data_IF_616649372446
#
_entry.id   IF_616649372446
#
_cell.length_a   1.000
_cell.length_b   1.000
_cell.length_c   1.000
_cell.angle_alpha   90.00
_cell.angle_beta   90.00
_cell.angle_gamma   90.00
#
_symmetry.space_group_name_H-M   'P 1'
#
loop_
_entity.id
_entity.type
_entity.pdbx_description
1 polymer ?
#
# COMPACT_ATOMS: atom_id res chain seq x y z
N UNK A 1 -0.65 27.08 10.07
CA UNK A 1 -0.09 27.28 8.85
C UNK A 1 0.55 29.07 9.14
N UNK A 2 -0.49 30.01 9.59
CA UNK A 2 -0.05 31.12 9.86
C UNK A 2 0.75 31.21 10.79
N UNK A 3 0.67 30.78 12.51
CA UNK A 3 1.49 31.09 13.12
C UNK A 3 2.97 30.51 13.18
N UNK A 4 3.25 29.49 11.79
CA UNK A 4 4.14 29.37 11.13
C UNK A 4 4.87 30.24 10.72
N UNK A 5 4.14 30.76 9.55
CA UNK A 5 4.61 31.59 8.87
C UNK A 5 4.94 33.06 9.12
N UNK A 6 4.76 33.72 10.41
CA UNK A 6 4.32 34.83 11.29
C UNK A 6 3.62 35.51 10.39
N UNK A 7 2.60 34.90 9.51
CA UNK A 7 1.30 36.18 9.09
C UNK A 7 1.62 36.29 7.65
N UNK A 8 2.68 36.02 7.34
CA UNK A 8 2.85 35.55 5.56
C UNK A 8 1.98 34.59 4.78
N UNK A 9 1.11 33.85 4.97
CA UNK A 9 0.87 32.62 4.56
C UNK A 9 -0.52 33.34 3.64
N UNK A 10 -0.32 32.96 2.49
CA UNK A 10 -1.48 33.01 1.66
C UNK A 10 -2.44 32.33 1.97
N UNK A 11 -4.13 32.89 2.29
CA UNK A 11 -4.82 32.05 2.95
C UNK A 11 -5.67 31.46 1.45
N UNK A 12 -5.63 31.89 1.00
CA UNK A 12 -6.37 31.23 -0.77
C UNK A 12 -5.79 30.01 -0.99
N UNK A 13 -5.80 28.87 -0.55
CA UNK A 13 -5.58 27.65 -0.87
C UNK A 13 -4.45 27.22 -0.08
N UNK A 14 -4.13 25.33 -0.17
CA UNK A 14 -3.63 24.67 0.77
C UNK A 14 -1.95 24.94 0.65
N UNK A 15 -1.46 25.80 -0.29
CA UNK A 15 -0.06 26.18 -0.88
C UNK A 15 0.98 25.16 -0.80
N UNK A 16 2.22 24.86 0.09
CA UNK A 16 2.91 24.00 0.49
C UNK A 16 2.30 23.00 1.24
N UNK A 17 0.84 22.60 1.47
CA UNK A 17 0.70 21.77 2.34
C UNK A 17 -1.12 21.29 1.35
N UNK A 18 -1.11 21.89 0.06
CA UNK A 18 -1.79 21.26 -0.90
C UNK A 18 -1.73 19.66 -1.90
N UNK A 19 -2.35 18.57 -1.70
CA UNK A 19 -2.18 17.65 -2.36
C UNK A 19 -2.30 17.63 -3.90
N UNK A 20 -2.02 19.16 -4.28
CA UNK A 20 -1.75 18.83 -5.74
C UNK A 20 -0.09 19.32 -6.28
N UNK A 21 0.89 19.20 -4.59
CA UNK A 21 2.37 19.07 -5.43
C UNK A 21 2.68 17.55 -5.30
N UNK A 22 1.74 16.65 -5.03
CA UNK A 22 2.06 15.48 -5.41
C UNK A 22 1.86 15.01 -6.97
N UNK A 23 1.45 16.15 -7.69
CA UNK A 23 1.08 15.82 -9.39
C UNK A 23 2.89 15.91 -9.76
N UNK A 24 3.56 16.61 -9.35
CA UNK A 24 5.24 16.37 -9.25
C UNK A 24 5.60 15.13 -9.42
N UNK A 25 5.28 14.56 -8.14
CA UNK A 25 6.06 12.85 -7.91
C UNK A 25 5.53 12.24 -8.28
N UNK A 26 4.08 12.49 -9.03
CA UNK A 26 3.11 10.73 -10.00
C UNK A 26 4.27 11.48 -11.46
N UNK A 27 4.28 12.20 -11.86
CA UNK A 27 4.90 12.81 -13.22
C UNK A 27 6.50 12.42 -13.06
N UNK A 28 7.45 12.78 -12.20
CA UNK A 28 8.62 11.96 -11.96
C UNK A 28 8.54 10.19 -11.80
N UNK A 29 7.45 9.32 -11.46
CA UNK A 29 7.68 8.35 -11.53
C UNK A 29 7.48 7.78 -12.22
N UNK A 30 6.57 8.62 -13.31
CA UNK A 30 6.67 7.98 -15.07
C UNK A 30 7.94 8.29 -15.60
N UNK A 31 8.73 9.08 -15.41
CA UNK A 31 10.05 9.12 -15.88
C UNK A 31 11.34 8.06 -15.11
N UNK A 32 10.94 7.60 -14.04
CA UNK A 32 11.69 6.39 -13.79
C UNK A 32 11.11 5.47 -13.74
N UNK A 33 9.82 4.98 -13.87
CA UNK A 33 9.15 4.19 -14.25
C UNK A 33 10.14 2.49 -15.23
N UNK A 34 10.40 2.96 -15.98
CA UNK A 34 11.38 1.95 -16.79
C UNK A 34 12.37 1.51 -16.88
N UNK A 35 13.02 2.73 -15.23
CA UNK A 35 14.13 1.68 -14.41
C UNK A 35 14.22 0.87 -13.56
N UNK A 36 13.00 0.78 -13.58
CA UNK A 36 12.15 -0.57 -12.24
C UNK A 36 12.57 -1.78 -12.88
N UNK A 37 12.24 -1.85 -14.31
CA UNK A 37 12.57 -3.02 -15.26
C UNK A 37 11.19 -4.24 -14.84
N UNK A 38 11.77 -5.12 -14.39
CA UNK A 38 10.95 -5.93 -13.53
C UNK A 38 10.06 -6.31 -12.50
N UNK A 39 9.84 -4.77 -11.89
CA UNK A 39 9.38 -4.68 -10.55
C UNK A 39 8.14 -4.28 -11.07
N UNK A 40 7.08 -4.85 -10.53
CA UNK A 40 5.88 -4.79 -10.66
C UNK A 40 4.58 -4.04 -9.29
N UNK A 41 4.42 -2.84 -9.90
CA UNK A 41 3.80 -2.05 -8.70
C UNK A 41 2.30 -1.86 -9.16
N UNK A 42 1.65 -2.16 -7.90
CA UNK A 42 0.22 -2.40 -8.23
C UNK A 42 -0.74 -2.05 -7.10
N UNK A 43 -1.65 -0.81 -7.24
CA UNK A 43 -2.63 -0.12 -6.32
C UNK A 43 -3.87 -0.12 -6.77
N UNK A 44 -4.62 -0.17 -5.53
CA UNK A 44 -6.18 -0.47 -5.28
C UNK A 44 -6.98 0.78 -4.26
N UNK A 45 -7.94 0.92 -4.53
CA UNK A 45 -8.63 1.22 -3.24
C UNK A 45 -9.14 -0.14 -2.48
N UNK A 46 -8.68 -0.50 -1.40
CA UNK A 46 -8.82 -1.78 -0.18
C UNK A 46 -10.14 -1.47 0.36
N UNK A 47 -10.29 -0.71 0.97
CA UNK A 47 -11.56 -0.08 1.75
C UNK A 47 -12.26 1.66 1.76
N UNK A 48 -13.23 1.75 1.93
CA UNK A 48 -13.80 2.59 1.90
C UNK A 48 -14.89 2.79 3.34
N UNK A 49 -14.67 3.64 4.52
CA UNK A 49 -15.25 3.16 5.63
C UNK A 49 -15.68 2.41 5.72
N UNK A 50 -16.36 1.69 6.04
CA UNK A 50 -16.38 -0.36 6.49
C UNK A 50 -16.69 -1.42 5.30
N UNK A 51 -16.46 -0.47 4.58
CA UNK A 51 -16.79 -1.45 3.02
C UNK A 51 -15.42 -2.11 2.94
N UNK A 52 -14.89 -3.44 2.66
CA UNK A 52 -13.79 -3.13 2.36
C UNK A 52 -13.65 -4.15 1.28
N UNK A 53 -12.81 -4.36 -0.20
CA UNK A 53 -12.42 -5.19 -1.33
C UNK A 53 -12.03 -6.45 -0.48
N UNK A 54 -11.80 -7.41 -1.73
CA UNK A 54 -10.73 -8.78 -1.69
C UNK A 54 -9.56 -8.44 -1.95
N UNK A 55 -8.74 -8.77 -1.52
CA UNK A 55 -6.97 -8.07 -1.51
C UNK A 55 -6.92 -8.53 -3.05
N UNK A 56 -5.91 -7.19 -3.40
CA UNK A 56 -5.75 -6.80 -5.25
C UNK A 56 -5.10 -8.17 -5.80
N UNK A 57 -4.50 -9.32 -5.33
CA UNK A 57 -4.45 -10.62 -5.84
C UNK A 57 -5.71 -11.41 -5.86
N UNK A 58 -6.90 -11.01 -4.93
CA UNK A 58 -7.79 -12.11 -5.62
C UNK A 58 -8.94 -11.24 -6.64
N UNK A 59 -8.34 -9.50 -6.96
CA UNK A 59 -9.30 -9.29 -7.96
C UNK A 59 -8.87 -9.31 -9.55
N UNK A 60 -10.11 -9.18 -10.33
CA UNK A 60 -8.86 -9.16 -11.83
C UNK A 60 -8.29 -7.94 -11.78
N UNK A 61 -6.79 -8.15 -13.07
CA UNK A 61 -5.39 -7.12 -13.23
C UNK A 61 -6.07 -6.24 -13.87
N UNK A 62 -7.76 -6.17 -14.50
CA UNK A 62 -7.95 -5.05 -15.14
C UNK A 62 -9.44 -4.23 -14.78
N UNK A 63 -9.90 -3.18 -14.86
CA UNK A 63 -11.12 -2.67 -14.37
C UNK A 63 -11.97 -3.38 -14.86
N UNK A 64 -12.93 -4.09 -14.13
CA UNK A 64 -14.53 -4.93 -14.50
C UNK A 64 -15.27 -4.17 -15.12
N UNK A 65 -15.26 -2.43 -14.74
CA UNK A 65 -16.14 -1.87 -15.18
C UNK A 65 -15.98 -0.16 -14.82
N UNK A 66 -16.56 0.80 -15.63
CA UNK A 66 -16.38 1.94 -15.48
C UNK A 66 -16.16 2.89 -14.20
N UNK A 67 -16.75 1.97 -13.18
CA UNK A 67 -16.86 2.14 -11.50
C UNK A 67 -16.00 1.93 -10.87
N UNK A 68 -15.44 0.85 -11.38
CA UNK A 68 -14.30 0.13 -10.98
C UNK A 68 -13.21 1.00 -11.00
N UNK A 69 -12.78 1.85 -12.15
CA UNK A 69 -11.88 2.58 -12.73
C UNK A 69 -12.03 3.84 -11.74
N UNK A 70 -13.40 4.60 -12.22
CA UNK A 70 -13.52 5.77 -11.22
C UNK A 70 -13.27 5.35 -9.66
N UNK A 71 -13.26 4.42 -8.99
CA UNK A 71 -13.29 4.34 -7.61
C UNK A 71 -11.83 3.79 -7.28
N UNK A 72 -10.83 3.11 -8.15
CA UNK A 72 -10.07 2.92 -8.44
C UNK A 72 -9.93 1.72 -7.45
N UNK A 73 -11.18 0.88 -7.40
CA UNK A 73 -10.96 -0.27 -7.05
C UNK A 73 -11.31 -1.74 -7.67
N UNK A 74 -10.54 -2.42 -7.82
CA UNK A 74 -10.31 -3.61 -8.53
C UNK A 74 -11.50 -4.44 -8.35
N UNK A 75 -12.57 -4.59 -6.96
CA UNK A 75 -13.15 -5.65 -6.65
C UNK A 75 -14.97 -5.23 -7.33
N UNK A 76 -15.24 -5.68 -8.42
CA UNK A 76 -16.47 -5.26 -8.97
C UNK A 76 -17.52 -5.20 -7.97
N UNK A 77 -17.04 -6.26 -6.48
CA UNK A 77 -18.75 -6.56 -5.76
C UNK A 77 -18.44 -5.62 -5.00
N UNK A 78 -18.26 -4.84 -4.75
CA UNK A 78 -18.19 -3.62 -3.64
C UNK A 78 -18.02 -2.07 -4.07
N UNK A 79 -17.89 -2.32 -5.30
CA UNK A 79 -17.71 -0.58 -5.79
C UNK A 79 -19.11 0.00 -5.98
N UNK A 80 -19.99 -0.26 -6.13
CA UNK A 80 -21.53 0.24 -5.84
C UNK A 80 -21.84 0.35 -4.38
N UNK A 81 -21.64 -0.60 -3.67
CA UNK A 81 -21.53 0.23 -1.92
C UNK A 81 -20.85 1.37 -1.86
N UNK A 82 -19.34 1.06 -1.81
CA UNK A 82 -18.21 2.07 -1.74
C UNK A 82 -19.18 3.15 -2.42
N UNK A 83 -19.64 3.84 -3.30
CA UNK A 83 -20.18 4.87 -4.11
C UNK A 83 -21.41 5.09 -3.36
N UNK A 84 -21.94 4.34 -3.18
CA UNK A 84 -23.32 4.68 -2.15
C UNK A 84 -23.00 5.14 -0.68
N UNK A 85 -21.87 4.56 -0.26
CA UNK A 85 -21.97 5.41 1.24
C UNK A 85 -20.60 6.88 0.97
N UNK A 86 -20.12 6.77 0.21
CA UNK A 86 -19.63 7.79 -0.53
C UNK A 86 -20.78 9.16 -0.11
N UNK A 87 -21.82 8.82 -1.15
CA UNK A 87 -23.22 9.61 -1.58
C UNK A 87 -23.70 10.17 -0.34
N UNK A 88 -23.84 9.05 0.56
CA UNK A 88 -24.33 8.84 1.38
C UNK A 88 -23.36 10.10 2.21
N UNK A 89 -22.25 10.15 2.73
CA UNK A 89 -21.83 11.08 3.28
C UNK A 89 -21.45 12.75 2.92
N UNK A 90 -21.56 12.48 1.27
CA UNK A 90 -21.70 13.57 1.21
C UNK A 90 -22.43 14.05 1.54
N UNK A 91 -23.85 13.57 1.40
CA UNK A 91 -25.13 14.24 1.47
C UNK A 91 -25.21 14.84 3.12
N UNK A 92 -24.47 14.45 4.44
CA UNK A 92 -24.07 14.62 5.24
C UNK A 92 -23.42 15.77 5.36
N UNK A 93 -22.57 16.26 4.51
CA UNK A 93 -21.58 17.34 4.11
C UNK A 93 -20.54 16.99 5.06
N UNK A 94 -20.20 15.73 5.09
CA UNK A 94 -19.13 15.27 5.96
C UNK A 94 -18.17 14.26 5.06
N UNK A 95 -17.24 14.14 5.72
CA UNK A 95 -16.01 13.01 5.11
C UNK A 95 -16.08 11.72 5.52
N UNK A 96 -15.31 10.87 4.58
CA UNK A 96 -14.79 9.51 5.46
C UNK A 96 -13.45 8.92 4.81
N UNK A 97 -12.78 8.21 5.53
CA UNK A 97 -11.89 7.74 5.24
C UNK A 97 -11.41 5.96 4.22
N UNK A 98 -10.93 6.11 3.90
CA UNK A 98 -10.29 5.28 2.85
C UNK A 98 -9.23 4.19 3.02
N UNK A 99 -8.43 3.10 2.95
CA UNK A 99 -7.33 2.16 2.53
C UNK A 99 -6.86 1.92 1.28
N UNK A 100 -5.99 2.82 0.41
CA UNK A 100 -5.13 2.10 -0.07
C UNK A 100 -4.50 1.15 -0.33
N UNK A 101 -4.37 -0.08 -1.10
CA UNK A 101 -3.28 -1.23 -0.49
C UNK A 101 -2.86 -1.23 -1.84
N UNK A 102 -1.26 -1.35 -1.92
CA UNK A 102 0.06 -1.52 -2.94
C UNK A 102 0.78 -3.08 -2.91
N UNK A 103 0.54 -3.15 -3.62
CA UNK A 103 1.23 -4.13 -4.21
C UNK A 103 2.60 -4.28 -5.08
N UNK A 104 3.92 -4.82 -4.17
CA UNK A 104 4.85 -4.60 -5.40
C UNK A 104 5.24 -6.26 -5.13
N UNK A 105 5.93 -6.63 -6.78
CA UNK A 105 6.61 -8.07 -6.98
C UNK A 105 7.49 -7.88 -7.39
N UNK A 106 8.40 -9.04 -7.44
CA UNK A 106 9.11 -9.41 -8.21
C UNK A 106 10.76 -8.11 -7.70
N UNK A 107 10.23 -8.06 -6.47
CA UNK A 107 11.54 -6.71 -5.67
C UNK A 107 12.86 -8.04 -5.52
N UNK A 108 14.19 -7.29 -5.88
CA UNK A 108 15.42 -8.01 -5.78
C UNK A 108 15.61 -8.23 -4.79
N UNK A 109 15.83 -9.33 -4.33
CA UNK A 109 16.91 -10.43 -2.63
C UNK A 109 17.57 -9.11 -2.62
N UNK A 110 17.49 -8.74 -1.32
CA UNK A 110 18.79 -7.71 -0.64
C UNK A 110 18.68 -6.09 -1.08
N UNK A 111 17.86 -6.14 -1.40
CA UNK A 111 16.93 -4.91 -1.21
C UNK A 111 16.72 -3.68 0.15
N UNK A 112 17.91 -2.68 0.24
CA UNK A 112 17.58 -1.90 1.33
C UNK A 112 18.34 -2.33 2.06
N UNK A 113 18.73 -1.38 3.21
CA UNK A 113 19.95 -1.22 4.08
C UNK A 113 19.24 -1.74 5.72
N UNK A 114 20.43 -1.69 6.24
CA UNK A 114 20.38 -2.02 8.09
C UNK A 114 19.18 -0.77 8.61
N UNK A 115 18.44 -1.05 9.74
CA UNK A 115 17.63 -0.37 9.98
C UNK A 115 16.74 0.82 9.51
N UNK A 116 17.18 2.34 9.35
CA UNK A 116 16.57 3.22 9.50
C UNK A 116 16.46 3.56 7.47
N UNK A 117 17.49 2.88 7.16
CA UNK A 117 17.22 2.74 5.63
C UNK A 117 17.06 1.33 5.28
N UNK A 118 16.35 0.76 5.76
CA UNK A 118 15.57 -0.53 5.29
C UNK A 118 14.32 0.08 4.28
N UNK A 119 14.06 -0.99 3.64
CA UNK A 119 12.86 -0.84 2.81
C UNK A 119 11.67 0.08 3.54
N UNK A 120 11.12 -0.89 4.35
CA UNK A 120 9.73 -0.28 5.22
C UNK A 120 9.88 0.71 5.50
N UNK A 121 11.32 1.16 6.36
CA UNK A 121 11.01 2.42 7.16
C UNK A 121 10.96 3.46 5.74
N UNK A 122 11.94 3.28 4.66
CA UNK A 122 11.64 4.37 3.48
C UNK A 122 10.58 4.44 2.98
N UNK A 123 9.46 3.08 2.49
CA UNK A 123 8.66 3.66 2.13
C UNK A 123 7.42 4.13 3.10
N UNK A 124 7.40 3.60 4.35
CA UNK A 124 6.67 4.14 5.32
C UNK A 124 6.87 5.97 5.54
N UNK A 125 8.23 6.47 5.35
CA UNK A 125 8.45 7.58 5.63
C UNK A 125 7.98 8.55 4.04
N UNK A 126 8.02 7.41 3.11
CA UNK A 126 7.61 8.15 1.85
C UNK A 126 6.01 8.02 1.99
N UNK A 127 5.45 7.07 2.18
CA UNK A 127 3.59 7.10 2.54
C UNK A 127 3.09 7.95 3.22
N UNK A 128 3.73 7.93 4.60
CA UNK A 128 3.30 9.32 5.38
C UNK A 128 3.74 10.96 4.97
N UNK A 129 4.81 10.87 4.21
CA UNK A 129 4.52 12.64 3.44
C UNK A 129 3.62 12.55 2.51
N UNK A 130 2.49 11.82 2.32
CA UNK A 130 1.32 11.66 1.43
C UNK A 130 0.52 12.77 1.78
N UNK A 131 -0.09 13.82 2.33
CA UNK A 131 -0.99 14.32 2.17
C UNK A 131 -2.01 14.04 2.70
N UNK A 132 -2.80 14.01 4.01
CA UNK A 132 -3.47 12.95 4.63
C UNK A 132 -3.56 11.99 5.12
N UNK A 133 -2.21 10.93 4.26
CA UNK A 133 -2.22 9.86 5.21
C UNK A 133 -2.12 10.10 6.76
N UNK A 134 -2.38 8.73 6.90
CA UNK A 134 -2.64 8.52 8.70
C UNK A 134 -1.83 7.80 9.67
N UNK A 135 -1.63 6.50 8.70
CA UNK A 135 -0.89 5.67 8.91
C UNK A 135 -0.98 4.39 7.86
N UNK A 136 0.48 3.94 8.14
CA UNK A 136 1.09 2.73 6.86
C UNK A 136 1.21 1.53 7.62
N UNK A 137 1.12 0.22 7.32
CA UNK A 137 0.97 -0.87 7.75
C UNK A 137 1.91 -1.84 6.52
N UNK A 138 2.56 -2.19 6.74
CA UNK A 138 3.25 -3.38 6.14
C UNK A 138 2.62 -4.81 6.59
N UNK A 139 2.44 -6.01 5.75
CA UNK A 139 2.46 -7.53 5.70
C UNK A 139 0.82 -7.12 6.82
N UNK A 140 0.67 -8.29 7.91
CA UNK A 140 -0.41 -8.28 8.47
C UNK A 140 -0.54 -6.96 9.40
N UNK A 141 0.23 -6.41 9.25
CA UNK A 141 -0.04 -4.84 10.22
C UNK A 141 -0.20 -5.37 11.55
N UNK A 142 -1.19 -4.42 11.85
CA UNK A 142 -1.66 -4.68 13.23
C UNK A 142 -2.65 -5.87 13.62
N UNK A 143 -2.90 -6.80 12.43
CA UNK A 143 -3.37 -8.08 12.24
C UNK A 143 -2.48 -9.23 13.18
N UNK A 144 -1.31 -8.53 12.81
CA UNK A 144 -0.06 -9.54 13.77
C UNK A 144 -0.49 -9.85 15.14
N UNK A 145 -1.08 -8.89 15.78
CA UNK A 145 -1.07 -8.93 17.37
C UNK A 145 -2.02 -10.39 18.07
N UNK A 146 -2.96 -10.68 16.50
CA UNK A 146 -4.03 -11.98 16.96
C UNK A 146 -2.80 -13.44 16.38
N UNK A 147 -2.14 -13.00 16.11
CA UNK A 147 -1.05 -14.18 15.25
C UNK A 147 0.20 -14.72 16.55
N UNK A 148 0.08 -16.03 16.20
CA UNK A 148 1.19 -16.75 16.88
C UNK A 148 2.57 -16.95 15.84
N UNK A 149 3.87 -17.12 16.70
CA UNK A 149 4.89 -16.77 15.24
C UNK A 149 5.11 -17.17 14.74
N UNK A 150 4.05 -19.07 14.83
CA UNK A 150 4.59 -20.14 13.67
C UNK A 150 3.30 -19.54 12.64
N UNK A 151 2.07 -18.59 13.05
CA UNK A 151 1.08 -18.38 11.66
C UNK A 151 1.63 -16.97 11.66
N UNK A 152 2.42 -15.94 11.64
CA UNK A 152 3.06 -15.52 11.31
C UNK A 152 4.43 -15.29 10.69
N UNK A 153 4.67 -16.48 10.59
CA UNK A 153 6.30 -17.29 10.03
C UNK A 153 6.35 -17.48 8.45
N UNK A 154 7.18 -16.88 8.05
CA UNK A 154 7.44 -17.11 6.26
C UNK A 154 8.61 -17.99 6.02
N UNK A 155 8.46 -19.36 6.16
CA UNK A 155 9.67 -19.94 6.38
C UNK A 155 10.33 -20.09 4.61
N UNK A 156 11.73 -20.05 4.97
CA UNK A 156 12.36 -20.04 3.51
C UNK A 156 11.38 -21.31 2.68
N UNK A 157 11.54 -20.94 1.62
CA UNK A 157 10.69 -21.81 0.58
C UNK A 157 11.57 -23.23 -0.21
N UNK A 158 12.98 -22.87 0.15
CA UNK A 158 13.90 -23.59 -0.68
C UNK A 158 14.37 -24.73 -0.49
N UNK A 159 14.80 -25.42 -1.28
CA UNK A 159 15.65 -27.14 -0.38
C UNK A 159 16.56 -27.28 0.40
N UNK A 160 17.42 -28.18 0.97
CA UNK A 160 18.79 -28.22 1.30
C UNK A 160 19.64 -27.57 0.33
N UNK A 161 19.35 -27.82 -0.84
CA UNK A 161 20.83 -27.67 -1.94
C UNK A 161 20.67 -26.53 -2.80
N UNK A 162 19.24 -26.03 -2.09
CA UNK A 162 19.00 -24.34 -2.94
C UNK A 162 18.12 -23.93 -1.66
N UNK A 163 18.59 -23.31 -0.67
CA UNK A 163 18.13 -22.45 0.29
C UNK A 163 17.48 -21.40 -0.33
N UNK A 164 17.86 -20.74 -1.47
CA UNK A 164 17.06 -18.79 -1.69
C UNK A 164 16.36 -19.70 -2.63
N UNK A 165 15.83 -20.45 -2.67
CA UNK A 165 14.44 -20.54 -3.83
C UNK A 165 13.30 -20.36 -3.17
N UNK A 166 12.84 -19.37 -3.44
CA UNK A 166 10.89 -18.73 -3.32
C UNK A 166 10.03 -19.46 -3.20
N UNK A 167 9.46 -19.64 -2.59
CA UNK A 167 7.94 -20.95 -2.49
C UNK A 167 6.68 -20.17 -2.11
N UNK A 168 5.79 -19.98 -2.25
CA UNK A 168 4.36 -19.89 -2.16
C UNK A 168 4.31 -20.07 -0.86
N UNK A 169 3.45 -19.29 -0.10
CA UNK A 169 2.99 -19.65 1.10
C UNK A 169 1.75 -19.88 1.44
N UNK A 170 0.64 -20.78 1.65
CA UNK A 170 -0.68 -20.53 1.72
C UNK A 170 -1.30 -19.66 2.17
N UNK A 171 -1.04 -18.30 2.53
CA UNK A 171 -1.36 -16.91 2.49
C UNK A 171 -1.20 -15.94 0.80
N UNK A 172 -0.34 -16.71 0.27
CA UNK A 172 0.59 -16.12 -1.01
C UNK A 172 1.31 -15.17 -0.94
N UNK A 173 1.87 -15.41 -0.34
CA UNK A 173 3.32 -14.76 0.30
C UNK A 173 4.46 -15.69 -0.52
N UNK A 174 5.67 -14.88 -0.81
CA UNK A 174 6.50 -15.91 -1.34
C UNK A 174 7.66 -15.72 -0.31
N UNK A 175 8.18 -17.30 0.06
CA UNK A 175 8.91 -17.80 1.00
C UNK A 175 10.59 -17.45 0.62
N UNK A 176 11.35 -17.23 1.52
CA UNK A 176 12.74 -16.90 0.91
C UNK A 176 13.11 -15.74 1.41
N UNK A 177 12.41 -14.76 1.62
CA UNK A 177 12.55 -13.26 0.93
C UNK A 177 12.28 -12.29 2.30
N UNK A 178 12.02 -13.07 3.33
CA UNK A 178 11.90 -12.38 4.77
C UNK A 178 13.00 -13.32 5.79
N UNK A 179 13.54 -12.79 6.35
CA UNK A 179 14.45 -13.40 7.89
C UNK A 179 13.65 -13.80 8.94
N UNK A 180 12.83 -15.23 9.02
CA UNK A 180 12.49 -15.62 10.17
C UNK A 180 10.90 -14.90 10.84
N UNK A 181 10.85 -15.43 11.80
CA UNK A 181 9.87 -14.96 12.56
C UNK A 181 9.17 -13.54 12.23
N UNK A 182 10.46 -12.60 12.38
CA UNK A 182 9.43 -11.21 12.04
C UNK A 182 9.28 -11.09 10.90
N UNK A 183 8.89 -12.04 10.08
CA UNK A 183 8.28 -11.94 8.62
C UNK A 183 7.19 -10.40 8.25
N UNK A 184 8.59 -9.70 7.65
CA UNK A 184 8.19 -8.79 6.77
C UNK A 184 8.59 -9.25 5.53
N UNK A 185 7.67 -9.91 4.39
CA UNK A 185 8.24 -10.20 3.37
C UNK A 185 8.60 -8.75 2.22
N UNK A 186 9.60 -8.07 1.96
CA UNK A 186 9.93 -7.25 0.86
C UNK A 186 9.80 -7.39 -0.24
N UNK A 187 9.17 -8.22 -0.68
CA UNK A 187 8.33 -8.92 -1.63
C UNK A 187 7.04 -8.70 -2.02
N UNK A 188 6.33 -8.19 -0.57
CA UNK A 188 4.76 -8.25 -1.15
C UNK A 188 4.51 -6.46 0.42
N UNK A 189 4.43 -5.68 -0.48
CA UNK A 189 4.15 -4.77 0.29
C UNK A 189 2.78 -3.84 -0.32
N UNK A 190 1.83 -3.97 0.54
CA UNK A 190 0.70 -4.00 0.89
C UNK A 190 0.50 -2.95 1.91
N UNK A 191 -0.58 -1.78 1.45
CA UNK A 191 -0.47 -0.68 2.55
C UNK A 191 -1.01 -1.06 4.01
N UNK A 192 -1.48 -2.54 3.94
CA UNK A 192 -2.57 -3.20 4.98
C UNK A 192 -2.21 -4.77 5.49
N UNK A 193 -0.97 -5.15 4.39
CA UNK A 193 -0.88 -6.59 4.32
C UNK A 193 0.28 -6.98 3.42
N UNK A 194 1.49 -7.42 4.13
CA UNK A 194 2.27 -8.43 3.49
C UNK A 194 2.40 -9.07 3.96
N UNK A 195 2.89 -10.43 3.18
CA UNK A 195 3.17 -11.46 4.11
C UNK A 195 4.45 -12.40 4.18
#
# INVERSE_FOLDING_TARGET
>A
MHLRTGGFADLRGGGSSSARLTAGLVAAAAIVEPLLEDIRIEAHVGAIGTIESARIDDCPDEWDNELCEQLRCRDPHVVEAMKAEIERIRKERNSIGSRVDVHVSNLPVGLGEPWFDGLEPALGRAYLSIPAARGVAFGRGFGAVRMTGLEHNNPWGGTKDDPLQEGEQPDGSIAGLTSGSDAVSYTHLRAHETD
#
